data_IF_732887010857
#
_entry.id   IF_732887010857
#
_cell.length_a   1.000
_cell.length_b   1.000
_cell.length_c   1.000
_cell.angle_alpha   90.00
_cell.angle_beta   90.00
_cell.angle_gamma   90.00
#
_symmetry.space_group_name_H-M   'P 1'
#
loop_
_entity.id
_entity.type
_entity.pdbx_description
1 polymer ?
#
# COMPACT_ATOMS: atom_id res chain seq x y z
N UNK A 1 9.65 24.70 14.76
CA UNK A 1 9.38 24.49 13.01
C UNK A 1 10.95 23.72 12.63
N UNK A 2 10.56 22.60 12.01
CA UNK A 2 12.22 21.62 11.93
C UNK A 2 12.68 21.85 10.69
N UNK A 3 13.73 21.56 9.98
CA UNK A 3 14.60 22.09 8.91
C UNK A 3 13.81 21.55 8.16
N UNK A 4 12.90 20.16 7.97
CA UNK A 4 12.33 19.69 6.77
C UNK A 4 10.86 20.58 6.27
N UNK A 5 10.20 21.17 7.18
CA UNK A 5 8.96 21.97 7.13
C UNK A 5 9.80 23.27 6.51
N UNK A 6 10.95 24.04 7.07
CA UNK A 6 11.59 24.80 6.27
C UNK A 6 11.91 24.58 4.61
N UNK A 7 12.42 23.92 4.22
CA UNK A 7 12.90 23.04 2.98
C UNK A 7 11.32 22.62 2.05
N UNK A 8 10.44 22.03 2.44
CA UNK A 8 9.26 22.38 2.22
C UNK A 8 8.24 23.08 1.70
N UNK A 9 8.36 23.94 2.71
CA UNK A 9 7.35 25.71 2.11
C UNK A 9 8.04 26.09 1.59
N UNK A 10 10.15 25.89 1.53
CA UNK A 10 10.26 27.11 0.13
C UNK A 10 9.97 26.14 -0.72
N UNK A 11 10.11 24.72 -0.85
CA UNK A 11 9.95 23.68 -2.19
C UNK A 11 8.40 24.38 -2.96
N UNK A 12 7.50 24.46 -2.26
CA UNK A 12 6.30 25.04 -2.31
C UNK A 12 5.96 26.15 -3.24
N UNK A 13 7.02 27.28 -3.07
CA UNK A 13 6.94 28.30 -3.94
C UNK A 13 6.98 27.88 -5.18
N UNK A 14 7.70 27.22 -5.51
CA UNK A 14 8.17 26.59 -7.46
C UNK A 14 6.71 25.40 -7.55
N UNK A 15 6.05 24.84 -6.73
CA UNK A 15 4.56 24.20 -6.68
C UNK A 15 3.45 24.37 -6.47
N UNK A 16 3.40 25.84 -7.50
CA UNK A 16 1.86 26.54 -6.50
C UNK A 16 0.96 25.73 -6.78
N UNK A 17 0.58 24.54 -7.77
CA UNK A 17 -0.74 23.79 -7.94
C UNK A 17 -0.69 22.75 -7.11
N UNK A 18 -0.18 22.64 -6.04
CA UNK A 18 -0.05 21.70 -5.01
C UNK A 18 -0.19 22.75 -3.47
N UNK A 19 -1.00 22.23 -2.56
CA UNK A 19 -1.78 22.63 -1.71
C UNK A 19 -0.95 22.26 -0.52
N UNK A 20 -0.21 22.94 0.20
CA UNK A 20 0.75 22.54 1.52
C UNK A 20 -0.28 23.14 2.69
N UNK A 21 -0.16 21.64 3.61
CA UNK A 21 -0.11 22.42 5.10
C UNK A 21 0.70 21.54 5.76
N UNK A 22 0.72 22.22 7.02
CA UNK A 22 2.09 21.82 8.62
C UNK A 22 0.83 20.87 9.44
N UNK A 23 1.17 19.96 10.04
CA UNK A 23 0.44 18.81 10.97
C UNK A 23 2.33 18.66 11.85
N UNK A 24 1.13 18.72 13.05
CA UNK A 24 2.35 17.87 13.87
C UNK A 24 1.73 16.18 13.70
N UNK A 25 2.62 15.19 14.17
CA UNK A 25 2.11 13.96 14.12
C UNK A 25 1.30 13.37 14.67
N UNK A 26 1.26 13.79 16.10
CA UNK A 26 -0.02 13.23 16.96
C UNK A 26 -1.48 13.56 16.51
N UNK A 27 -1.24 14.96 16.13
CA UNK A 27 -2.93 15.54 15.28
C UNK A 27 -2.80 14.40 14.05
N UNK A 28 -1.39 14.02 12.83
CA UNK A 28 -1.63 13.43 11.94
C UNK A 28 -2.16 12.31 12.24
N UNK A 29 -1.82 11.08 12.83
CA UNK A 29 -2.53 9.79 13.38
C UNK A 29 -4.00 10.21 13.89
N UNK A 30 -4.35 11.22 14.62
CA UNK A 30 -5.57 11.16 14.67
C UNK A 30 -6.51 11.18 13.45
N UNK A 31 -5.59 12.65 12.50
CA UNK A 31 -6.46 12.86 11.90
C UNK A 31 -6.72 11.20 10.46
N UNK A 32 -6.03 10.41 10.40
CA UNK A 32 -5.84 9.82 9.66
C UNK A 32 -6.85 8.52 9.73
N UNK A 33 -6.98 8.12 11.27
CA UNK A 33 -8.06 8.05 11.63
C UNK A 33 -9.42 8.06 11.20
N UNK A 34 -9.56 9.21 11.51
CA UNK A 34 -10.95 10.41 11.61
C UNK A 34 -11.12 10.35 9.96
N UNK A 35 -10.55 10.82 9.03
CA UNK A 35 -10.78 11.38 8.03
C UNK A 35 -9.33 11.55 7.15
N UNK A 36 -8.92 9.90 6.73
CA UNK A 36 -7.39 9.16 5.44
C UNK A 36 -8.07 10.00 4.43
N UNK A 37 -9.28 10.59 3.33
CA UNK A 37 -8.97 10.61 2.58
C UNK A 37 -8.73 12.21 2.57
N UNK A 38 -8.50 13.03 3.39
CA UNK A 38 -7.89 14.17 3.17
C UNK A 38 -6.27 14.38 3.09
N UNK A 39 -5.87 13.52 3.43
CA UNK A 39 -4.21 13.12 2.77
C UNK A 39 -4.16 12.34 1.14
N UNK A 40 -3.71 13.25 0.25
CA UNK A 40 -3.04 13.00 -1.05
C UNK A 40 -1.57 12.17 -0.37
N UNK A 41 -0.98 12.99 -0.12
CA UNK A 41 0.60 12.88 -0.21
C UNK A 41 1.36 13.07 1.71
N UNK A 42 2.08 12.50 2.21
CA UNK A 42 2.21 12.81 3.60
C UNK A 42 3.73 12.52 3.45
N UNK A 43 4.45 13.82 3.80
CA UNK A 43 5.86 14.00 3.93
C UNK A 43 6.23 14.34 5.07
N UNK A 44 7.07 12.87 5.65
CA UNK A 44 7.62 12.72 6.87
C UNK A 44 8.82 11.96 7.56
N UNK A 45 9.49 11.96 8.38
CA UNK A 45 10.54 11.39 8.18
C UNK A 45 10.56 9.79 8.88
N UNK A 46 12.10 9.17 9.05
CA UNK A 46 11.29 7.17 8.42
C UNK A 46 10.64 6.41 9.95
N UNK A 47 10.81 7.65 11.15
CA UNK A 47 10.19 7.04 12.43
C UNK A 47 9.12 7.03 12.36
N UNK A 48 8.45 8.51 11.98
CA UNK A 48 7.00 8.66 12.40
C UNK A 48 6.55 8.18 10.81
N UNK A 49 6.93 7.91 9.63
CA UNK A 49 6.33 7.29 8.66
C UNK A 49 6.16 6.28 8.89
N UNK A 50 6.73 5.64 9.29
CA UNK A 50 6.55 3.86 9.75
C UNK A 50 5.60 3.44 10.37
N UNK A 51 5.26 4.66 11.45
CA UNK A 51 4.16 4.14 12.75
C UNK A 51 3.13 4.90 11.60
N UNK A 52 3.32 5.60 11.17
CA UNK A 52 1.68 6.55 10.47
C UNK A 52 1.13 4.98 9.37
N UNK A 53 2.14 4.69 8.75
CA UNK A 53 2.00 3.87 7.34
C UNK A 53 1.37 2.48 8.13
N UNK A 54 2.05 2.22 9.83
CA UNK A 54 1.27 0.88 9.90
C UNK A 54 -0.33 1.35 10.41
N UNK A 55 -0.09 2.28 11.00
CA UNK A 55 -1.76 2.62 11.01
C UNK A 55 -2.44 3.46 10.23
N UNK A 56 -1.97 3.28 9.06
CA UNK A 56 -3.03 3.33 8.09
C UNK A 56 -3.24 2.60 7.10
N UNK A 57 -2.36 1.48 7.60
CA UNK A 57 -2.39 -0.20 7.34
C UNK A 57 -3.82 -0.40 7.29
N UNK A 58 -4.48 -0.13 8.72
CA UNK A 58 -5.24 -1.18 9.39
C UNK A 58 -6.89 -0.48 8.67
N UNK A 59 -6.12 0.79 8.17
CA UNK A 59 -7.95 1.11 7.50
C UNK A 59 -8.41 0.64 6.16
N UNK A 60 -7.48 0.20 5.55
CA UNK A 60 -7.75 -0.90 4.39
C UNK A 60 -8.36 -2.38 4.96
N UNK A 61 -7.72 -2.72 6.73
CA UNK A 61 -8.56 -3.74 7.01
C UNK A 61 -7.53 -5.09 7.49
N UNK A 62 -6.14 -4.51 6.29
CA UNK A 62 -5.06 -5.36 7.04
C UNK A 62 -3.94 -5.16 6.65
N UNK A 63 -2.73 -5.32 7.07
CA UNK A 63 -1.52 -5.01 6.77
C UNK A 63 -0.66 -6.14 5.07
N UNK A 64 -1.64 -7.08 4.86
CA UNK A 64 -1.98 -7.83 3.98
C UNK A 64 -1.90 -7.18 2.33
N UNK A 65 -2.28 -5.96 2.80
CA UNK A 65 -3.04 -5.47 1.69
C UNK A 65 -2.12 -4.61 1.15
N UNK A 66 -1.44 -3.82 2.00
CA UNK A 66 -0.02 -2.65 1.65
C UNK A 66 1.34 -3.21 1.10
N UNK A 67 1.35 -2.67 -0.40
CA UNK A 67 2.78 -2.88 -0.66
C UNK A 67 3.67 -1.43 -0.03
N UNK A 68 4.73 -1.68 -0.22
CA UNK A 68 5.88 -0.63 0.28
C UNK A 68 7.02 -0.40 -1.20
N UNK A 69 7.33 0.88 -1.35
CA UNK A 69 8.88 0.77 -1.98
C UNK A 69 9.68 1.78 -1.76
N UNK A 70 11.24 1.63 -1.48
CA UNK A 70 12.61 2.22 -1.13
C UNK A 70 13.14 2.64 -2.42
N UNK A 71 13.04 3.59 -3.20
CA UNK A 71 13.24 4.01 -4.48
C UNK A 71 14.74 4.77 -4.46
N UNK A 72 15.67 4.72 -5.09
CA UNK A 72 16.75 5.67 -4.92
C UNK A 72 16.28 6.72 -6.33
N UNK A 73 16.92 7.75 -6.52
CA UNK A 73 16.58 8.76 -7.23
C UNK A 73 16.79 8.43 -8.72
N UNK A 74 17.34 7.17 -9.17
CA UNK A 74 17.52 6.61 -10.44
C UNK A 74 16.32 6.22 -11.06
N UNK A 75 15.06 5.76 -10.29
CA UNK A 75 14.28 4.89 -10.22
C UNK A 75 14.41 3.03 -9.45
N UNK A 76 15.60 3.14 -9.48
CA UNK A 76 15.80 1.75 -8.63
C UNK A 76 15.09 2.05 -7.42
N UNK A 77 14.36 0.44 -7.14
CA UNK A 77 13.77 -0.03 -6.01
C UNK A 77 13.78 -1.03 -5.05
N UNK A 78 13.78 -1.63 -3.84
CA UNK A 78 12.94 -2.73 -3.26
C UNK A 78 11.93 -2.26 -3.27
N UNK A 79 10.74 -3.41 -3.45
CA UNK A 79 9.85 -3.90 -3.51
C UNK A 79 8.78 -4.96 -2.34
N UNK A 80 8.57 -4.47 -1.48
CA UNK A 80 7.71 -5.38 -0.35
C UNK A 80 6.42 -5.10 0.31
N UNK A 81 6.24 -5.95 0.65
CA UNK A 81 5.21 -5.76 1.77
C UNK A 81 5.35 -4.98 2.91
N UNK A 82 4.71 -3.98 3.49
CA UNK A 82 4.86 -3.14 4.49
C UNK A 82 5.09 -4.81 5.87
N UNK A 83 4.40 -5.50 6.10
CA UNK A 83 3.92 -6.68 6.44
C UNK A 83 5.13 -7.47 7.11
N UNK A 84 6.49 -7.82 8.35
CA UNK A 84 7.19 -8.88 8.56
C UNK A 84 7.03 -9.87 7.76
N UNK A 85 7.91 -11.06 8.37
CA UNK A 85 7.89 -12.78 8.07
C UNK A 85 6.68 -13.00 8.39
N UNK A 86 5.94 -13.01 9.44
CA UNK A 86 5.17 -13.64 10.81
C UNK A 86 5.34 -15.06 10.88
N UNK A 87 6.84 -15.42 11.33
CA UNK A 87 7.02 -17.02 11.58
C UNK A 87 6.08 -18.07 12.46
N UNK A 88 5.48 -16.95 12.69
CA UNK A 88 4.27 -17.78 13.20
C UNK A 88 3.10 -18.55 12.45
N UNK A 89 2.49 -18.42 11.44
CA UNK A 89 2.26 -18.38 10.20
C UNK A 89 2.53 -19.13 9.39
N UNK A 90 3.72 -19.34 9.29
CA UNK A 90 4.92 -19.67 8.17
C UNK A 90 4.57 -20.76 8.05
N UNK A 91 4.24 -21.53 6.11
CA UNK A 91 3.64 -22.72 6.26
C UNK A 91 2.08 -23.28 6.47
N UNK A 92 1.41 -22.66 7.34
CA UNK A 92 0.16 -22.76 7.22
C UNK A 92 -0.46 -22.39 6.39
N UNK A 93 0.07 -21.26 5.05
CA UNK A 93 -0.96 -21.41 4.00
C UNK A 93 -2.03 -20.31 4.37
N UNK A 94 -1.89 -19.73 4.88
CA UNK A 94 -3.13 -18.50 5.30
C UNK A 94 -2.66 -17.23 5.10
N UNK A 95 -1.62 -16.91 5.13
CA UNK A 95 -1.08 -15.40 4.86
C UNK A 95 -1.88 -14.89 3.66
N UNK A 96 -2.11 -13.65 3.72
CA UNK A 96 -2.36 -12.96 2.61
C UNK A 96 -1.50 -12.37 1.51
N UNK A 97 -1.31 -13.01 0.12
CA UNK A 97 -0.62 -12.24 -0.26
C UNK A 97 -0.57 -11.23 -1.18
N UNK A 98 -1.90 -10.32 -1.24
CA UNK A 98 -1.98 -9.56 -2.04
C UNK A 98 -1.18 -8.73 -2.21
N UNK A 99 -0.78 -7.85 -0.57
CA UNK A 99 0.56 -7.02 -0.59
C UNK A 99 1.49 -6.86 -1.20
N UNK A 100 2.04 -8.31 -1.81
CA UNK A 100 2.89 -8.89 -2.34
C UNK A 100 2.95 -8.79 -4.06
N UNK A 101 1.65 -9.26 -4.22
CA UNK A 101 1.43 -8.82 -5.85
C UNK A 101 1.31 -7.68 -6.02
N UNK A 102 0.91 -6.51 -4.97
CA UNK A 102 1.00 -4.97 -5.44
C UNK A 102 2.06 -4.22 -5.44
N UNK A 103 2.93 -5.44 -4.74
CA UNK A 103 4.36 -4.73 -5.14
C UNK A 103 5.18 -5.04 -6.05
N UNK A 104 4.94 -5.91 -7.10
CA UNK A 104 4.98 -6.18 -8.61
C UNK A 104 4.13 -5.11 -9.15
N UNK A 105 2.89 -4.44 -8.92
CA UNK A 105 2.84 -3.39 -9.78
C UNK A 105 3.45 -2.04 -9.36
N UNK A 106 3.56 -1.98 -8.01
CA UNK A 106 4.72 -0.76 -7.56
C UNK A 106 5.66 -1.17 -8.76
N UNK A 107 6.74 -1.97 -8.54
CA UNK A 107 7.91 -2.30 -9.49
C UNK A 107 7.65 -2.22 -10.80
N UNK A 108 6.62 -2.31 -11.39
CA UNK A 108 6.12 -2.39 -12.75
C UNK A 108 5.86 -0.91 -12.98
N UNK A 109 5.39 -0.08 -12.34
CA UNK A 109 4.91 1.27 -12.74
C UNK A 109 6.29 2.26 -12.14
N UNK A 110 6.96 1.83 -11.44
CA UNK A 110 8.30 3.10 -10.97
C UNK A 110 9.55 2.56 -11.47
N UNK A 111 9.68 1.74 -11.26
CA UNK A 111 11.35 1.11 -11.68
C UNK A 111 11.32 0.63 -13.47
N UNK A 112 10.18 0.13 -14.64
CA UNK A 112 10.12 -0.52 -15.33
C UNK A 112 9.29 0.31 -16.55
N UNK A 113 8.84 1.43 -15.97
CA UNK A 113 7.71 1.91 -17.10
C UNK A 113 7.07 1.79 -17.63
N UNK A 114 6.06 0.35 -16.85
CA UNK A 114 5.41 -0.53 -17.67
C UNK A 114 4.03 -0.45 -16.60
N UNK A 115 3.39 1.02 -16.88
CA UNK A 115 2.02 1.56 -16.33
C UNK A 115 0.65 0.46 -16.41
N UNK A 116 0.68 0.15 -18.36
CA UNK A 116 -0.36 -0.88 -18.61
C UNK A 116 -0.03 -1.99 -17.56
N UNK A 117 0.72 -2.57 -17.46
CA UNK A 117 0.80 -3.70 -16.80
C UNK A 117 0.67 -3.52 -15.37
N UNK A 118 1.08 -2.39 -15.06
CA UNK A 118 0.59 -2.03 -13.66
C UNK A 118 -0.72 -2.48 -13.00
N UNK A 119 -1.57 -1.35 -14.14
CA UNK A 119 -2.80 -1.44 -13.62
C UNK A 119 -3.64 -2.29 -14.00
N UNK A 120 -3.44 -3.69 -15.32
CA UNK A 120 -3.67 -5.30 -15.43
C UNK A 120 -3.60 -5.41 -13.67
N UNK A 121 -2.34 -5.57 -12.79
CA UNK A 121 -2.36 -6.36 -11.52
C UNK A 121 -3.10 -5.79 -10.73
N UNK A 122 -3.32 -4.40 -10.93
CA UNK A 122 -4.33 -3.51 -10.12
C UNK A 122 -5.67 -4.27 -10.30
N UNK A 123 -6.07 -4.60 -11.49
CA UNK A 123 -7.50 -4.56 -11.74
C UNK A 123 -7.57 -6.30 -11.67
N UNK A 124 -7.06 -6.84 -11.56
CA UNK A 124 -6.97 -8.26 -11.36
C UNK A 124 -7.58 -8.21 -9.99
N UNK A 125 -6.24 -8.11 -8.97
CA UNK A 125 -6.84 -8.05 -7.80
C UNK A 125 -8.17 -7.44 -7.23
N UNK A 126 -8.37 -6.14 -7.73
CA UNK A 126 -9.90 -5.56 -7.21
C UNK A 126 -10.74 -6.35 -7.61
N UNK A 127 -10.96 -7.33 -9.12
CA UNK A 127 -11.84 -7.97 -9.40
C UNK A 127 -12.00 -9.50 -8.43
N UNK A 128 -10.71 -9.98 -8.10
CA UNK A 128 -10.81 -11.13 -7.42
C UNK A 128 -11.76 -10.86 -6.10
N UNK A 129 -11.57 -9.41 -4.98
CA UNK A 129 -11.82 -9.15 -4.06
C UNK A 129 -13.77 -8.55 -4.79
N UNK A 130 -14.03 -8.01 -5.57
CA UNK A 130 -15.22 -7.99 -6.46
C UNK A 130 -15.95 -9.19 -6.18
N UNK A 131 -15.20 -10.22 -6.68
CA UNK A 131 -15.60 -11.65 -6.92
C UNK A 131 -16.33 -12.23 -5.28
N UNK A 132 -15.64 -11.41 -4.24
CA UNK A 132 -16.47 -11.90 -2.98
C UNK A 132 -14.83 -12.88 -2.54
N UNK A 133 -13.77 -13.22 -3.08
CA UNK A 133 -13.02 -13.72 -1.93
C UNK A 133 -11.94 -13.00 -1.11
N UNK A 134 -11.77 -13.85 -0.40
CA UNK A 134 -11.16 -13.02 1.01
C UNK A 134 -10.01 -13.86 1.57
N UNK A 135 -9.04 -13.73 2.19
CA UNK A 135 -8.36 -14.30 2.89
C UNK A 135 -8.35 -14.09 4.19
N UNK A 136 -8.08 -14.79 5.31
CA UNK A 136 -8.59 -14.74 6.97
C UNK A 136 -8.79 -13.19 7.64
N UNK A 137 -7.48 -12.63 7.19
CA UNK A 137 -7.17 -11.34 7.82
C UNK A 137 -8.41 -10.64 7.45
N UNK A 138 -8.67 -10.12 5.90
CA UNK A 138 -9.59 -9.27 5.58
C UNK A 138 -10.88 -9.87 5.38
N UNK A 139 -11.57 -10.89 6.29
CA UNK A 139 -12.51 -12.01 6.54
C UNK A 139 -14.20 -11.47 6.81
N UNK A 140 -14.68 -11.17 5.98
CA UNK A 140 -16.30 -10.29 6.08
C UNK A 140 -17.59 -11.36 6.35
N UNK A 141 -18.33 -10.91 6.92
CA UNK A 141 -19.60 -12.12 7.16
C UNK A 141 -20.10 -11.78 5.62
N UNK A 142 -20.31 -12.97 5.21
CA UNK A 142 -20.99 -13.72 3.48
C UNK A 142 -19.99 -13.83 2.33
N UNK A 143 -18.81 -13.88 3.18
CA UNK A 143 -18.06 -13.96 1.68
C UNK A 143 -16.93 -15.23 2.12
N UNK A 144 -16.52 -16.01 0.90
CA UNK A 144 -15.57 -16.67 1.11
C UNK A 144 -14.35 -16.69 1.70
N UNK A 145 -13.67 -17.07 2.26
CA UNK A 145 -12.55 -17.34 3.10
C UNK A 145 -11.57 -18.74 2.28
N UNK A 146 -10.10 -18.11 1.52
CA UNK A 146 -9.67 -19.10 0.62
C UNK A 146 -8.17 -18.62 1.59
N UNK A 147 -7.33 -20.03 1.46
CA UNK A 147 -5.95 -19.66 1.52
C UNK A 147 -4.77 -18.54 0.42
N UNK A 148 -3.57 -18.84 1.19
CA UNK A 148 -3.12 -17.48 0.36
C UNK A 148 -2.56 -18.13 -1.22
N UNK A 149 -2.21 -19.58 -1.49
CA UNK A 149 -2.55 -19.81 -2.64
C UNK A 149 -3.38 -19.94 -3.56
N UNK A 150 -4.67 -20.34 -3.12
CA UNK A 150 -6.11 -20.36 -3.86
C UNK A 150 -6.21 -18.79 -3.98
N UNK A 151 -6.08 -17.50 -3.48
CA UNK A 151 -5.67 -16.09 -3.64
C UNK A 151 -4.84 -15.92 -4.77
N UNK A 152 -4.07 -16.24 -4.88
CA UNK A 152 -2.72 -15.83 -5.39
C UNK A 152 -3.65 -16.47 -7.13
N UNK A 153 -3.77 -17.99 -7.09
CA UNK A 153 -4.11 -18.39 -7.78
C UNK A 153 -5.36 -17.90 -9.03
N UNK A 154 -6.08 -17.11 -7.98
CA UNK A 154 -7.53 -16.38 -8.64
C UNK A 154 -6.54 -14.95 -9.38
N UNK A 155 -6.34 -14.41 -8.88
CA UNK A 155 -5.31 -12.98 -9.25
C UNK A 155 -4.82 -13.90 -11.01
N UNK A 156 -3.93 -14.56 -10.53
CA UNK A 156 -3.25 -15.10 -11.82
C UNK A 156 -4.65 -15.18 -12.59
N UNK A 157 -5.60 -15.81 -12.96
CA UNK A 157 -6.94 -16.09 -13.78
C UNK A 157 -7.22 -14.95 -14.01
N UNK A 158 -7.63 -13.84 -13.25
CA UNK A 158 -8.28 -13.08 -13.53
C UNK A 158 -7.02 -12.31 -14.64
N UNK A 159 -5.78 -12.34 -14.47
CA UNK A 159 -4.68 -11.47 -15.31
C UNK A 159 -4.44 -12.02 -16.52
N UNK A 160 -5.27 -13.19 -16.88
CA UNK A 160 -5.28 -14.00 -18.28
C UNK A 160 -6.24 -12.97 -19.32
N UNK A 161 -6.13 -12.77 -19.97
CA UNK A 161 -7.10 -11.93 -21.47
C UNK A 161 -8.13 -13.43 -21.77
N UNK A 162 -9.35 -13.03 -22.02
CA UNK A 162 -10.50 -13.58 -22.17
C UNK A 162 -10.27 -14.23 -23.52
#
# INVERSE_FOLDING_TARGET
MCIRDRVITRLAEEYSDVELSHMYVDNAAMQLVREPKQFDVMVTGNMFGDILSDAAAMLTGSIGMLPSASLDRDGKGMYEPIHGSAPDIAGQGIANPLATILSVSMMLRYSLDEAALADRVDAAVGSVLDSGLRTADIASANRQTVGTREMGDAVVAALRPE
#
